data_IF_903813784065
#
_entry.id   IF_903813784065
#
_cell.length_a   1.000
_cell.length_b   1.000
_cell.length_c   1.000
_cell.angle_alpha   90.00
_cell.angle_beta   90.00
_cell.angle_gamma   90.00
#
_symmetry.space_group_name_H-M   'P 1'
#
loop_
_entity.id
_entity.type
_entity.pdbx_description
1 polymer ?
#
# COMPACT_ATOMS: atom_id res chain seq x y z
N UNK A 1 -19.74 17.70 -46.98
CA UNK A 1 -19.15 16.35 -45.68
C UNK A 1 -19.47 17.15 -44.62
N UNK A 2 -19.75 16.12 -43.61
CA UNK A 2 -19.72 16.44 -41.98
C UNK A 2 -18.49 16.28 -41.34
N UNK A 3 -18.36 16.91 -39.90
CA UNK A 3 -16.88 16.88 -39.30
C UNK A 3 -17.62 16.65 -37.70
N UNK A 4 -17.13 15.86 -37.08
CA UNK A 4 -18.05 15.44 -35.73
C UNK A 4 -16.25 15.77 -34.75
N UNK A 5 -16.74 16.57 -34.17
CA UNK A 5 -15.95 16.46 -32.86
C UNK A 5 -16.48 15.36 -31.70
N UNK A 6 -16.09 15.03 -31.09
CA UNK A 6 -16.50 14.49 -29.66
C UNK A 6 -15.25 14.01 -28.70
N UNK A 7 -15.56 14.80 -27.22
CA UNK A 7 -15.13 14.55 -25.92
C UNK A 7 -15.15 13.74 -25.22
N UNK A 8 -14.17 12.98 -25.02
CA UNK A 8 -14.32 11.92 -24.17
C UNK A 8 -13.37 11.44 -23.23
N UNK A 9 -13.58 10.50 -22.22
CA UNK A 9 -13.05 9.46 -21.40
C UNK A 9 -12.65 8.26 -21.17
N UNK A 10 -13.55 7.96 -22.58
CA UNK A 10 -13.14 6.47 -22.80
C UNK A 10 -11.75 6.57 -23.31
N UNK A 11 -11.12 5.62 -23.02
CA UNK A 11 -9.87 5.01 -23.45
C UNK A 11 -10.01 4.16 -24.68
N UNK A 12 -11.51 3.30 -24.92
CA UNK A 12 -11.85 2.84 -25.70
C UNK A 12 -12.12 3.56 -27.10
N UNK A 13 -12.96 4.70 -26.99
CA UNK A 13 -13.37 5.42 -28.14
C UNK A 13 -12.36 6.13 -28.81
N UNK A 14 -11.15 6.48 -27.65
CA UNK A 14 -9.61 7.25 -28.18
C UNK A 14 -9.45 6.54 -29.15
N UNK A 15 -9.12 4.87 -28.16
CA UNK A 15 -7.96 3.97 -29.13
C UNK A 15 -8.98 3.96 -30.56
N UNK A 16 -9.82 3.50 -30.58
CA UNK A 16 -10.11 3.49 -32.02
C UNK A 16 -10.64 4.82 -33.29
N UNK A 17 -10.57 5.75 -32.38
CA UNK A 17 -10.57 6.79 -32.93
C UNK A 17 -8.87 7.31 -33.57
N UNK A 18 -8.19 6.88 -32.93
CA UNK A 18 -6.28 7.21 -33.18
C UNK A 18 -6.40 6.59 -34.40
N UNK A 19 -6.87 5.55 -34.95
CA UNK A 19 -6.33 4.75 -36.18
C UNK A 19 -7.21 5.50 -37.40
N UNK A 20 -7.79 6.32 -37.17
CA UNK A 20 -9.24 6.45 -38.36
C UNK A 20 -9.25 8.28 -38.20
N UNK A 21 -8.98 9.21 -37.30
CA UNK A 21 -8.83 10.77 -37.05
C UNK A 21 -7.99 11.18 -36.34
N UNK A 22 -8.32 12.55 -35.97
CA UNK A 22 -7.63 13.48 -35.44
C UNK A 22 -7.93 12.89 -34.30
N UNK A 23 -6.72 12.83 -33.01
CA UNK A 23 -6.83 12.81 -31.41
C UNK A 23 -6.43 13.95 -30.63
N UNK A 24 -6.67 14.53 -29.74
CA UNK A 24 -6.23 15.44 -29.50
C UNK A 24 -6.06 15.28 -27.82
N UNK A 25 -5.23 14.76 -27.21
CA UNK A 25 -5.15 14.97 -26.09
C UNK A 25 -4.99 16.06 -25.20
N UNK A 26 -5.79 16.28 -24.11
CA UNK A 26 -6.05 17.15 -23.32
C UNK A 26 -5.33 16.93 -21.73
N UNK A 27 -3.87 16.10 -21.83
CA UNK A 27 -3.54 16.05 -20.61
C UNK A 27 -2.23 16.71 -20.87
N UNK A 28 -1.76 17.22 -19.70
CA UNK A 28 -0.71 19.13 -19.87
C UNK A 28 -1.23 19.64 -20.80
N UNK A 29 -0.33 20.06 -22.02
CA UNK A 29 -0.37 20.92 -23.05
C UNK A 29 -1.29 20.37 -24.06
N UNK A 30 -2.19 20.47 -24.24
CA UNK A 30 -3.27 20.21 -25.48
C UNK A 30 -2.29 19.70 -26.84
N UNK A 31 -1.95 18.86 -27.34
CA UNK A 31 -1.26 18.16 -28.51
C UNK A 31 -2.08 17.15 -28.97
N UNK A 32 -1.87 17.31 -30.69
CA UNK A 32 -2.25 16.37 -31.30
C UNK A 32 -1.35 14.40 -31.28
N UNK A 33 -1.99 13.40 -30.89
CA UNK A 33 -1.26 12.68 -30.80
C UNK A 33 -0.69 11.88 -32.78
N UNK A 34 -1.47 11.88 -33.63
CA UNK A 34 -1.49 11.46 -35.00
C UNK A 34 0.15 12.13 -35.60
N UNK A 35 0.50 13.06 -34.79
CA UNK A 35 2.27 13.31 -35.63
C UNK A 35 3.20 12.21 -35.04
N UNK A 36 3.16 10.95 -35.56
CA UNK A 36 4.71 10.33 -36.24
C UNK A 36 4.83 9.49 -33.89
N UNK A 37 4.78 8.57 -34.32
CA UNK A 37 5.25 7.67 -33.03
C UNK A 37 5.76 7.80 -32.40
N UNK A 38 5.09 8.81 -31.21
CA UNK A 38 5.87 9.56 -30.22
C UNK A 38 5.34 8.00 -29.28
N UNK A 39 6.51 8.14 -28.41
CA UNK A 39 6.50 6.76 -27.20
C UNK A 39 5.64 7.10 -26.10
N UNK A 40 5.01 8.49 -26.09
CA UNK A 40 3.90 9.17 -25.04
C UNK A 40 2.74 7.87 -25.74
N UNK A 41 2.24 8.03 -27.22
CA UNK A 41 1.04 7.19 -27.48
C UNK A 41 1.19 5.88 -26.97
N UNK A 42 2.48 5.34 -26.76
CA UNK A 42 2.69 3.85 -26.64
C UNK A 42 2.72 3.55 -25.06
N UNK A 43 3.36 4.67 -24.43
CA UNK A 43 3.46 4.77 -22.61
C UNK A 43 1.77 5.47 -22.14
N UNK A 44 1.28 6.04 -23.04
CA UNK A 44 -0.51 6.30 -23.00
C UNK A 44 -1.23 5.06 -23.23
N UNK A 45 -0.95 4.54 -23.91
CA UNK A 45 -1.92 3.03 -24.30
C UNK A 45 -1.28 2.14 -23.52
N UNK A 46 -0.40 1.89 -22.65
CA UNK A 46 0.86 0.89 -22.03
C UNK A 46 0.01 0.99 -20.69
N UNK A 47 -0.20 2.48 -20.01
CA UNK A 47 -0.36 3.06 -18.91
C UNK A 47 -1.55 3.33 -18.32
N UNK A 48 -1.94 3.67 -19.82
CA UNK A 48 -3.79 4.03 -19.23
C UNK A 48 -3.98 5.36 -19.30
N UNK A 49 -5.34 6.16 -19.75
CA UNK A 49 -5.36 7.24 -19.72
C UNK A 49 -5.98 7.82 -17.89
N UNK A 50 -6.67 7.18 -17.67
CA UNK A 50 -6.80 7.17 -15.67
C UNK A 50 -5.56 7.50 -15.10
N UNK A 51 -4.58 6.82 -15.46
CA UNK A 51 -2.90 7.05 -14.63
C UNK A 51 -2.65 8.53 -14.83
N UNK A 52 -2.49 8.81 -16.05
CA UNK A 52 -2.07 9.88 -16.44
C UNK A 52 -3.25 11.32 -16.03
N UNK A 53 -4.20 11.02 -15.83
CA UNK A 53 -5.25 11.97 -15.31
C UNK A 53 -5.16 12.03 -13.76
N UNK A 54 -4.81 10.80 -12.78
CA UNK A 54 -4.34 10.85 -11.52
C UNK A 54 -3.11 11.57 -11.28
N UNK A 55 -2.35 11.39 -12.17
CA UNK A 55 -0.61 12.02 -11.90
C UNK A 55 -0.89 13.60 -12.14
N UNK A 56 -1.76 13.92 -13.27
CA UNK A 56 -2.13 15.52 -12.84
C UNK A 56 -3.13 16.20 -12.20
N UNK A 57 -4.29 15.27 -11.29
CA UNK A 57 -4.58 16.02 -10.60
C UNK A 57 -4.12 16.00 -9.64
N UNK A 58 -3.21 14.87 -8.83
CA UNK A 58 -2.43 14.76 -7.84
C UNK A 58 -1.35 15.57 -7.77
N UNK A 59 -0.54 15.40 -8.67
CA UNK A 59 0.52 16.30 -8.82
C UNK A 59 2.02 14.92 -7.97
N UNK A 60 1.17 13.89 -7.50
CA UNK A 60 2.37 12.97 -7.35
C UNK A 60 1.54 11.45 -6.85
N UNK A 61 2.97 10.71 -6.98
CA UNK A 61 2.11 9.03 -6.91
C UNK A 61 3.03 8.71 -5.81
N UNK A 62 2.05 7.42 -4.94
CA UNK A 62 2.54 6.71 -3.80
C UNK A 62 2.61 5.23 -4.46
N UNK A 63 3.65 4.84 -4.96
CA UNK A 63 4.10 3.13 -4.92
C UNK A 63 3.69 2.46 -3.38
N UNK A 64 3.33 1.16 -2.98
CA UNK A 64 3.18 0.63 -2.10
C UNK A 64 2.98 -0.97 -2.42
N UNK A 65 3.24 -2.31 -2.20
CA UNK A 65 2.97 -3.33 -2.25
C UNK A 65 1.61 -3.64 -2.74
N UNK A 66 0.80 -2.74 -1.82
CA UNK A 66 -0.52 -3.20 -1.50
C UNK A 66 -1.05 -1.96 -0.91
N UNK A 67 -2.70 -2.60 -1.29
CA UNK A 67 -3.61 -1.47 -0.76
C UNK A 67 -3.57 -1.71 0.86
N UNK A 68 -3.65 -2.58 1.30
CA UNK A 68 -3.48 -3.11 2.74
C UNK A 68 -2.22 -2.45 3.86
N UNK A 69 -1.40 -1.84 3.07
CA UNK A 69 -0.06 -1.28 3.50
C UNK A 69 -0.34 0.07 3.30
N UNK A 70 -1.30 0.37 2.38
CA UNK A 70 -1.84 2.13 2.72
C UNK A 70 -2.55 1.93 3.70
N UNK A 71 -3.54 0.83 4.04
CA UNK A 71 -4.39 1.22 5.71
C UNK A 71 -4.01 1.21 6.31
N UNK A 72 -3.06 0.27 6.55
CA UNK A 72 -1.70 0.50 7.97
C UNK A 72 -1.00 1.79 7.77
N UNK A 73 -0.67 2.20 6.56
CA UNK A 73 0.14 3.53 7.20
C UNK A 73 -1.11 4.56 7.72
N UNK A 74 -2.15 4.62 7.20
CA UNK A 74 -3.36 5.65 7.92
C UNK A 74 -3.39 5.27 8.66
N UNK A 75 -3.68 4.36 9.45
CA UNK A 75 -4.01 4.25 11.13
C UNK A 75 -2.91 4.38 11.84
N UNK A 76 -1.47 4.48 11.55
CA UNK A 76 -0.14 4.89 12.70
C UNK A 76 -0.30 6.50 12.12
N UNK A 77 -0.79 6.85 11.15
CA UNK A 77 -0.40 8.27 10.84
C UNK A 77 -1.89 9.13 11.74
N UNK A 78 -2.61 8.48 11.76
CA UNK A 78 -4.04 8.73 12.42
C UNK A 78 -3.67 8.91 13.99
N UNK A 79 -3.22 7.80 14.50
CA UNK A 79 -2.56 7.34 15.98
C UNK A 79 -1.28 8.61 16.37
N UNK A 80 -0.51 8.78 15.23
CA UNK A 80 0.58 9.90 15.60
C UNK A 80 -0.13 10.94 15.63
N UNK A 81 -0.58 11.13 14.74
CA UNK A 81 -1.67 13.30 14.60
C UNK A 81 -0.85 13.32 13.35
N UNK A 82 0.19 12.64 12.86
CA UNK A 82 1.10 12.80 11.71
C UNK A 82 0.68 13.65 9.90
N UNK A 83 1.19 14.60 9.91
CA UNK A 83 0.97 15.42 8.78
C UNK A 83 0.84 14.77 7.66
N UNK A 84 1.27 13.74 7.15
CA UNK A 84 0.99 12.78 6.35
C UNK A 84 -0.09 12.03 6.22
N UNK A 85 -0.92 12.31 7.26
CA UNK A 85 -2.36 11.81 7.26
C UNK A 85 -3.39 12.74 6.06
N UNK A 86 -2.97 13.84 5.69
CA UNK A 86 -3.56 14.76 4.27
C UNK A 86 -3.33 14.28 3.25
N UNK A 87 -2.43 13.82 3.23
CA UNK A 87 -1.65 12.82 1.58
C UNK A 87 -2.38 11.20 1.61
N UNK A 88 -2.46 10.68 3.14
CA UNK A 88 -2.78 9.39 2.65
C UNK A 88 -4.26 9.37 2.44
N UNK A 89 -5.03 10.42 2.83
CA UNK A 89 -6.12 10.35 2.80
C UNK A 89 -7.34 9.79 1.48
N UNK A 90 -6.63 10.75 0.63
CA UNK A 90 -6.75 10.28 -1.13
C UNK A 90 -5.41 10.70 -2.31
N UNK A 91 -4.41 9.68 -1.84
CA UNK A 91 -3.34 9.31 -2.50
C UNK A 91 -3.71 9.08 -4.23
N UNK A 92 -2.66 9.55 -5.62
CA UNK A 92 -3.04 8.41 -6.21
C UNK A 92 -1.90 7.49 -5.48
N UNK A 93 -2.59 6.32 -5.23
CA UNK A 93 -1.76 4.72 -4.88
C UNK A 93 -1.64 4.46 -6.45
N UNK A 94 -0.37 3.34 -6.48
CA UNK A 94 -0.11 3.01 -7.24
C UNK A 94 0.72 1.08 -6.86
N UNK A 95 -0.12 0.16 -6.42
CA UNK A 95 0.12 -1.10 -5.79
C UNK A 95 0.67 -1.77 -6.86
N UNK A 96 2.46 -2.04 -6.67
CA UNK A 96 3.30 -2.80 -7.37
C UNK A 96 3.27 -4.42 -7.80
N UNK A 97 2.07 -5.00 -6.38
CA UNK A 97 2.09 -6.44 -6.10
C UNK A 97 3.53 -7.51 -6.19
N UNK A 98 4.82 -7.02 -6.28
CA UNK A 98 5.37 -8.27 -7.33
C UNK A 98 6.91 -8.03 -6.49
N UNK A 99 6.87 -6.62 -5.61
CA UNK A 99 7.90 -5.93 -5.05
C UNK A 99 9.49 -5.94 -5.99
N UNK A 100 9.25 -5.41 -7.08
CA UNK A 100 10.37 -4.93 -7.92
C UNK A 100 10.35 -3.50 -8.14
N UNK A 101 11.08 -2.51 -8.07
CA UNK A 101 11.43 -1.65 -7.96
C UNK A 101 11.49 -1.13 -9.59
N UNK A 102 12.01 -1.73 -10.45
CA UNK A 102 11.40 -1.62 -12.34
C UNK A 102 10.35 -1.45 -12.38
N UNK A 103 9.25 -1.89 -12.22
CA UNK A 103 7.92 -1.54 -12.02
C UNK A 103 7.58 -0.32 -11.57
N UNK A 104 7.93 0.52 -10.44
CA UNK A 104 7.67 1.57 -10.32
C UNK A 104 8.33 2.82 -10.34
N UNK A 105 9.50 2.39 -11.07
CA UNK A 105 10.28 3.48 -12.24
C UNK A 105 9.67 3.63 -13.71
N UNK A 106 9.00 2.32 -14.44
CA UNK A 106 8.31 2.39 -15.86
C UNK A 106 7.47 3.37 -15.66
N UNK A 107 6.85 2.72 -14.71
CA UNK A 107 4.74 3.87 -14.65
C UNK A 107 5.85 5.06 -14.34
N UNK A 108 6.50 5.41 -13.14
CA UNK A 108 6.82 6.45 -12.87
C UNK A 108 7.44 7.97 -13.82
N UNK A 109 8.09 6.95 -14.39
CA UNK A 109 9.30 7.83 -15.45
C UNK A 109 8.33 7.94 -16.98
N UNK A 110 7.15 7.02 -17.49
CA UNK A 110 6.71 6.94 -18.09
C UNK A 110 4.97 7.86 -17.85
N UNK A 111 4.75 8.56 -16.72
CA UNK A 111 3.91 9.66 -16.47
C UNK A 111 4.77 10.49 -16.22
N UNK A 112 5.62 10.84 -16.17
CA UNK A 112 6.86 12.20 -16.38
C UNK A 112 6.79 12.76 -17.87
N UNK A 113 6.51 11.83 -18.74
CA UNK A 113 6.25 12.41 -20.08
C UNK A 113 5.19 13.28 -20.29
N UNK A 114 4.15 13.40 -19.73
CA UNK A 114 2.86 14.32 -19.58
C UNK A 114 2.90 15.06 -18.37
N UNK A 115 3.00 14.39 -17.18
CA UNK A 115 3.90 15.75 -15.95
C UNK A 115 5.03 15.72 -15.85
N UNK A 116 5.93 16.43 -16.29
CA UNK A 116 7.25 16.42 -16.32
C UNK A 116 7.73 16.98 -14.60
N UNK A 117 7.02 17.71 -14.07
CA UNK A 117 6.97 17.82 -12.78
C UNK A 117 6.50 16.95 -11.75
N UNK A 118 6.13 15.96 -11.61
CA UNK A 118 5.13 14.93 -11.33
C UNK A 118 6.72 14.75 -10.06
N UNK A 119 5.57 14.32 -8.51
CA UNK A 119 6.91 13.62 -7.84
C UNK A 119 6.99 12.24 -7.46
N UNK A 120 7.30 11.20 -6.91
CA UNK A 120 6.74 10.07 -6.50
C UNK A 120 7.78 9.64 -5.35
N UNK A 121 7.29 8.20 -4.54
CA UNK A 121 7.41 8.18 -3.25
C UNK A 121 7.16 6.35 -3.98
N UNK A 122 8.29 5.41 -3.30
CA UNK A 122 8.16 4.33 -3.39
C UNK A 122 8.64 3.80 -2.58
N UNK A 123 7.61 2.58 -1.44
CA UNK A 123 8.29 1.84 -0.14
C UNK A 123 8.11 0.35 -0.54
N UNK A 124 9.09 -0.13 -0.30
CA UNK A 124 9.42 -1.62 -0.95
C UNK A 124 9.07 -2.62 0.55
N UNK A 125 8.68 -3.85 0.28
CA UNK A 125 9.45 -5.21 1.36
C UNK A 125 10.56 -4.80 1.67
N UNK A 126 11.16 -5.46 2.56
CA UNK A 126 12.89 -5.38 2.58
C UNK A 126 13.34 -6.11 1.28
N UNK A 127 14.11 -5.41 0.55
CA UNK A 127 14.94 -5.76 -0.63
C UNK A 127 16.71 -5.85 -0.13
N UNK A 128 17.67 -6.91 -0.65
CA UNK A 128 18.77 -7.22 -0.55
C UNK A 128 19.36 -6.47 -1.88
N UNK A 129 18.50 -5.39 -2.81
CA UNK A 129 19.28 -4.95 -3.83
C UNK A 129 19.20 -3.14 -3.08
N UNK A 130 20.17 -2.61 -3.72
CA UNK A 130 20.16 -1.00 -3.80
C UNK A 130 19.19 -0.47 -4.46
N UNK A 131 18.55 0.38 -4.04
CA UNK A 131 17.60 1.63 -4.19
C UNK A 131 18.22 2.67 -5.32
N UNK A 132 17.19 3.45 -6.20
CA UNK A 132 17.78 4.54 -7.18
C UNK A 132 17.91 5.55 -5.93
N UNK A 133 18.92 6.11 -5.96
CA UNK A 133 19.11 7.82 -4.91
C UNK A 133 18.99 9.05 -6.00
N UNK A 134 18.48 10.29 -5.77
CA UNK A 134 18.85 11.44 -6.43
C UNK A 134 18.17 10.94 -7.65
N UNK A 135 17.02 10.71 -7.57
CA UNK A 135 15.81 10.91 -8.56
C UNK A 135 14.44 11.44 -8.21
N UNK A 136 13.65 11.93 -8.87
CA UNK A 136 11.94 12.51 -8.65
C UNK A 136 11.29 11.66 -8.11
N UNK A 137 11.55 9.78 -8.14
CA UNK A 137 10.85 8.78 -7.42
C UNK A 137 12.30 8.90 -5.92
N UNK A 138 11.47 9.05 -4.98
CA UNK A 138 12.20 8.70 -3.52
C UNK A 138 12.16 7.27 -3.60
N UNK A 139 12.68 6.38 -3.57
CA UNK A 139 12.58 5.00 -3.37
C UNK A 139 13.07 4.69 -1.95
N UNK A 140 12.68 4.13 -0.79
CA UNK A 140 12.58 3.09 0.67
C UNK A 140 12.34 1.89 0.72
N UNK A 141 12.98 1.55 1.78
CA UNK A 141 12.34 0.06 1.84
C UNK A 141 12.19 0.04 3.05
N UNK A 142 11.30 -0.91 3.86
CA UNK A 142 11.57 -1.72 5.40
C UNK A 142 12.41 -2.13 5.77
N UNK A 143 13.04 -1.69 7.07
CA UNK A 143 14.26 -2.91 7.61
C UNK A 143 13.62 -3.82 8.11
N UNK A 144 12.48 -4.04 8.92
CA UNK A 144 11.88 -5.63 8.40
C UNK A 144 11.31 -6.07 7.03
N UNK A 145 11.12 -7.20 7.61
CA UNK A 145 10.61 -7.92 6.18
C UNK A 145 9.58 -7.04 5.00
N UNK A 146 8.70 -6.79 5.97
CA UNK A 146 7.23 -6.38 5.79
C UNK A 146 6.90 -5.38 6.61
N UNK A 147 5.63 -4.70 5.84
CA UNK A 147 4.69 -3.56 6.82
C UNK A 147 4.31 -4.12 8.37
N UNK A 148 3.89 -5.65 8.16
CA UNK A 148 3.49 -6.72 8.71
C UNK A 148 4.24 -6.88 10.05
N UNK A 149 5.50 -6.71 9.74
CA UNK A 149 6.43 -6.83 11.00
C UNK A 149 6.10 -5.79 12.29
N UNK A 150 5.54 -4.93 12.17
CA UNK A 150 5.59 -3.35 12.65
C UNK A 150 4.27 -4.06 13.91
N UNK A 151 3.30 -4.60 13.19
CA UNK A 151 1.90 -5.36 13.89
C UNK A 151 2.25 -6.56 14.43
N UNK A 152 2.71 -7.67 13.76
CA UNK A 152 2.97 -8.74 14.35
C UNK A 152 3.83 -8.50 15.89
N UNK A 153 2.91 -8.16 17.11
CA UNK A 153 3.75 -7.99 18.23
C UNK A 153 2.70 -9.47 19.04
N UNK A 154 3.10 -9.94 19.89
CA UNK A 154 2.48 -10.19 21.18
C UNK A 154 1.47 -9.72 22.03
N UNK A 155 1.62 -8.69 22.57
CA UNK A 155 0.72 -7.42 22.97
C UNK A 155 -0.06 -7.27 22.02
N UNK A 156 -0.09 -6.61 21.09
CA UNK A 156 -1.00 -6.44 19.76
C UNK A 156 -1.79 -7.27 19.54
N UNK A 157 -1.62 -8.43 19.32
CA UNK A 157 -2.38 -10.08 19.17
C UNK A 157 -3.20 -10.22 20.44
N UNK A 158 -2.84 -10.00 21.76
CA UNK A 158 -3.53 -10.24 22.46
C UNK A 158 -4.35 -9.39 23.12
N UNK A 159 -4.10 -7.92 22.19
CA UNK A 159 -5.17 -6.81 22.29
C UNK A 159 -6.35 -7.08 21.56
N UNK A 160 -5.90 -7.30 20.42
CA UNK A 160 -7.45 -7.55 19.44
C UNK A 160 -8.02 -9.03 19.54
N UNK A 161 -7.52 -10.17 20.33
CA UNK A 161 -7.91 -11.35 20.78
C UNK A 161 -9.41 -10.92 21.40
N UNK A 162 -9.22 -10.05 22.50
CA UNK A 162 -10.10 -9.59 23.55
C UNK A 162 -11.22 -7.87 22.87
N UNK A 163 -10.69 -7.73 21.56
CA UNK A 163 -11.18 -6.19 21.35
C UNK A 163 -12.98 -5.82 21.23
N UNK A 164 -13.70 -7.16 21.04
CA UNK A 164 -14.95 -6.66 20.56
C UNK A 164 -15.84 -7.74 21.56
N UNK A 165 -15.51 -7.50 22.73
CA UNK A 165 -16.28 -8.57 23.64
C UNK A 165 -17.10 -7.22 25.04
N UNK A 166 -18.33 -7.69 25.39
CA UNK A 166 -19.30 -6.55 26.33
C UNK A 166 -18.37 -7.02 27.66
N UNK A 167 -18.53 -5.78 28.21
CA UNK A 167 -18.03 -5.82 29.53
C UNK A 167 -19.14 -6.97 30.78
N UNK A 168 -20.09 -7.44 30.38
CA UNK A 168 -20.91 -8.05 31.53
C UNK A 168 -20.02 -9.78 31.77
N UNK A 169 -20.57 -10.53 32.31
CA UNK A 169 -20.45 -11.51 33.18
C UNK A 169 -19.72 -12.66 32.18
N UNK A 170 -20.60 -13.06 30.69
CA UNK A 170 -20.49 -13.71 29.59
C UNK A 170 -19.12 -12.98 28.95
N UNK A 171 -18.97 -11.82 28.80
CA UNK A 171 -17.86 -11.29 27.95
C UNK A 171 -16.13 -11.04 28.89
N UNK A 172 -16.71 -11.34 30.41
CA UNK A 172 -15.81 -11.30 30.95
C UNK A 172 -15.13 -13.33 31.15
N UNK A 173 -16.07 -14.14 30.96
CA UNK A 173 -15.61 -15.46 30.95
C UNK A 173 -15.01 -15.71 29.27
N UNK A 174 -15.66 -15.08 28.13
CA UNK A 174 -15.48 -15.14 26.99
C UNK A 174 -14.07 -14.20 26.33
N UNK A 175 -13.40 -13.44 27.65
CA UNK A 175 -12.19 -12.56 27.53
C UNK A 175 -11.10 -13.05 28.04
N UNK A 176 -11.52 -14.38 28.61
CA UNK A 176 -10.17 -15.29 29.01
C UNK A 176 -10.26 -16.18 28.00
N UNK A 177 -11.42 -16.58 27.73
CA UNK A 177 -11.17 -18.10 26.90
C UNK A 177 -10.46 -17.69 25.34
N UNK A 178 -10.82 -16.51 24.73
CA UNK A 178 -10.27 -15.88 23.57
C UNK A 178 -8.83 -15.68 24.11
N UNK A 179 -8.08 -15.09 25.30
CA UNK A 179 -6.98 -14.53 25.25
C UNK A 179 -5.76 -15.90 25.46
N UNK A 180 -6.69 -17.34 26.49
CA UNK A 180 -6.16 -18.47 26.26
C UNK A 180 -5.68 -19.04 25.40
N UNK A 181 -6.61 -19.17 23.89
CA UNK A 181 -7.17 -19.33 23.00
C UNK A 181 -5.66 -19.02 21.72
N UNK A 182 -5.90 -17.10 21.69
CA UNK A 182 -4.93 -16.53 21.47
C UNK A 182 -3.24 -17.22 21.67
N UNK A 183 -2.55 -17.10 23.05
CA UNK A 183 -1.63 -17.38 23.37
C UNK A 183 -1.39 -18.70 22.93
N UNK A 184 -2.26 -19.64 23.27
CA UNK A 184 -1.91 -21.40 22.74
C UNK A 184 -1.85 -21.07 21.34
N UNK A 185 -2.09 -20.37 20.47
CA UNK A 185 -2.00 -20.53 19.27
C UNK A 185 -0.73 -19.99 18.86
N UNK A 186 -0.15 -18.92 19.71
CA UNK A 186 1.18 -18.26 19.64
C UNK A 186 2.13 -19.37 19.73
N UNK A 187 2.21 -20.34 20.76
CA UNK A 187 3.14 -20.83 21.28
C UNK A 187 2.78 -22.50 20.35
N UNK A 188 2.45 -22.73 20.07
CA UNK A 188 2.17 -23.62 18.85
C UNK A 188 2.58 -23.37 17.68
N UNK A 189 2.59 -22.08 17.19
CA UNK A 189 3.04 -21.91 16.10
C UNK A 189 4.70 -21.39 16.21
N UNK A 190 4.90 -21.12 16.90
CA UNK A 190 6.21 -20.95 17.06
C UNK A 190 6.99 -21.54 17.60
N UNK A 191 6.73 -22.97 17.86
CA UNK A 191 7.14 -24.41 18.27
C UNK A 191 7.10 -24.67 16.34
N UNK A 192 6.36 -24.98 15.90
CA UNK A 192 6.14 -25.30 14.96
C UNK A 192 7.09 -24.49 13.85
N UNK A 193 7.35 -22.88 13.81
CA UNK A 193 8.73 -22.08 13.05
C UNK A 193 9.85 -23.20 13.67
N UNK A 194 10.11 -22.83 14.54
CA UNK A 194 11.37 -23.03 15.28
C UNK A 194 11.87 -24.69 15.36
N UNK A 195 11.10 -26.09 15.02
CA UNK A 195 10.79 -26.62 14.04
C UNK A 195 11.44 -26.88 12.80
N UNK A 196 10.85 -26.34 12.07
CA UNK A 196 10.77 -26.44 10.60
C UNK A 196 12.21 -25.36 10.27
N UNK A 197 13.49 -25.25 11.64
CA UNK A 197 14.31 -24.02 11.19
C UNK A 197 13.59 -22.38 10.68
N UNK A 198 12.52 -22.17 10.99
CA UNK A 198 12.33 -20.45 10.50
C UNK A 198 12.20 -19.65 11.25
N UNK A 199 12.52 -18.60 11.20
CA UNK A 199 12.70 -17.19 11.72
C UNK A 199 11.43 -17.15 13.20
N UNK A 200 11.45 -17.16 13.65
CA UNK A 200 10.27 -16.79 15.10
C UNK A 200 9.30 -15.40 14.58
N UNK A 201 8.12 -15.63 15.40
CA UNK A 201 7.33 -14.41 14.83
C UNK A 201 7.54 -13.28 14.87
N UNK A 202 8.61 -12.96 16.31
CA UNK A 202 8.75 -11.33 16.22
C UNK A 202 10.17 -11.57 15.43
N UNK A 203 11.18 -12.02 14.82
CA UNK A 203 12.04 -11.96 13.91
C UNK A 203 11.87 -10.64 12.68
N UNK A 204 12.21 -9.57 12.45
CA UNK A 204 12.52 -8.78 11.56
C UNK A 204 12.58 -9.58 10.24
N UNK A 205 13.44 -10.49 10.69
CA UNK A 205 13.44 -11.22 8.71
C UNK A 205 11.85 -13.00 8.47
N UNK A 206 10.86 -12.93 9.35
CA UNK A 206 10.12 -13.59 8.94
C UNK A 206 9.01 -12.74 7.98
N UNK A 207 8.54 -13.65 7.47
CA UNK A 207 7.44 -13.34 6.46
C UNK A 207 6.08 -13.31 6.78
N UNK A 208 5.81 -12.24 8.11
CA UNK A 208 5.31 -12.24 9.01
C UNK A 208 3.35 -12.70 8.32
N UNK A 209 3.26 -12.25 7.52
CA UNK A 209 2.00 -12.24 6.53
C UNK A 209 2.12 -14.03 6.88
N UNK A 210 2.62 -14.46 6.01
CA UNK A 210 2.29 -15.58 4.81
C UNK A 210 2.83 -16.92 6.14
N UNK A 211 3.77 -16.62 6.85
CA UNK A 211 4.28 -17.49 8.00
C UNK A 211 3.76 -17.73 8.93
N UNK A 212 3.04 -16.92 9.34
CA UNK A 212 2.86 -16.74 11.07
C UNK A 212 1.24 -15.74 10.90
N UNK A 213 1.12 -14.42 10.47
CA UNK A 213 -0.52 -14.17 10.84
C UNK A 213 -1.69 -14.82 10.53
N UNK A 214 -1.58 -15.54 8.81
CA UNK A 214 -2.06 -16.31 8.50
C UNK A 214 -2.39 -17.74 9.13
N UNK A 215 -1.05 -18.69 9.28
CA UNK A 215 -1.81 -19.63 10.68
C UNK A 215 -2.17 -19.29 11.87
N UNK A 216 -2.16 -18.05 12.35
CA UNK A 216 -2.13 -17.96 13.61
C UNK A 216 -3.44 -17.35 13.72
N UNK A 217 -4.45 -16.64 12.67
CA UNK A 217 -6.10 -16.29 12.77
C UNK A 217 -6.18 -17.65 12.18
N UNK A 218 -5.90 -18.88 11.29
CA UNK A 218 -6.55 -19.69 11.18
C UNK A 218 -6.87 -21.02 12.33
N UNK A 219 -5.16 -21.11 13.16
CA UNK A 219 -5.47 -21.74 14.25
C UNK A 219 -6.36 -20.98 15.88
N UNK A 220 -6.53 -19.99 15.69
CA UNK A 220 -6.96 -19.12 16.57
C UNK A 220 -8.60 -18.92 16.28
N UNK A 221 -9.05 -19.25 15.61
CA UNK A 221 -11.02 -19.21 14.95
C UNK A 221 -11.15 -20.75 15.33
N UNK A 222 -9.97 -21.20 14.52
CA UNK A 222 -9.71 -23.08 15.19
C UNK A 222 -10.63 -23.68 16.06
N UNK A 223 -9.90 -22.83 17.49
CA UNK A 223 -9.86 -23.56 18.95
C UNK A 223 -11.14 -22.18 19.52
N UNK A 224 -11.77 -21.43 18.68
CA UNK A 224 -13.16 -20.60 18.93
C UNK A 224 -14.09 -21.54 18.59
N UNK A 225 -13.54 -22.58 17.29
CA UNK A 225 -14.98 -23.41 16.71
C UNK A 225 -15.75 -22.09 15.59
N UNK A 226 -14.88 -21.04 15.53
CA UNK A 226 -15.17 -19.60 14.76
C UNK A 226 -15.13 -19.37 13.65
N UNK A 227 -16.06 -19.06 12.43
CA UNK A 227 -15.28 -18.83 11.01
C UNK A 227 -14.11 -17.85 11.11
N UNK A 228 -13.33 -17.61 10.33
CA UNK A 228 -12.18 -16.82 10.33
C UNK A 228 -12.44 -15.37 10.37
N UNK A 229 -11.57 -15.18 11.94
CA UNK A 229 -11.95 -14.10 12.55
C UNK A 229 -11.11 -13.13 11.90
N UNK A 230 -9.92 -12.85 11.40
CA UNK A 230 -9.54 -11.69 10.46
C UNK A 230 -8.89 -12.22 9.53
N UNK A 231 -8.91 -11.80 8.33
CA UNK A 231 -8.37 -11.54 6.79
C UNK A 231 -7.01 -11.04 6.65
N UNK A 232 -6.42 -11.69 5.43
CA UNK A 232 -5.01 -10.91 5.41
C UNK A 232 -5.63 -9.40 5.17
N UNK A 233 -6.50 -8.86 3.80
CA UNK A 233 -6.53 -7.37 3.95
C UNK A 233 -7.53 -6.93 4.68
N UNK A 234 -7.36 -7.74 6.02
CA UNK A 234 -7.72 -6.90 7.51
C UNK A 234 -6.73 -6.64 8.29
N UNK A 235 -5.45 -6.94 7.97
CA UNK A 235 -4.25 -6.62 9.12
C UNK A 235 -4.34 -5.37 9.87
N UNK A 236 -4.56 -4.43 9.09
CA UNK A 236 -4.56 -2.99 9.07
C UNK A 236 -5.38 -2.49 10.49
N UNK A 237 -6.50 -3.75 10.70
CA UNK A 237 -7.22 -3.35 12.08
C UNK A 237 -6.61 -3.94 13.09
N UNK A 238 -4.84 -4.63 13.29
CA UNK A 238 -4.41 -4.57 14.10
C UNK A 238 -3.37 -3.33 14.34
N UNK A 239 -3.17 -2.70 13.41
CA UNK A 239 -2.36 -1.43 13.63
C UNK A 239 -3.26 -0.36 15.05
N UNK A 240 -4.00 -0.67 14.90
CA UNK A 240 -5.03 0.36 16.08
C UNK A 240 -4.85 -0.64 17.66
N UNK A 241 -4.21 -1.68 18.01
CA UNK A 241 -3.79 -1.88 19.02
C UNK A 241 -2.07 -1.73 19.38
N UNK A 242 -1.52 -1.07 18.41
CA UNK A 242 0.05 -0.46 18.81
C UNK A 242 -0.44 0.79 19.70
N UNK A 243 0.12 0.60 20.89
CA UNK A 243 0.45 1.85 21.55
C UNK A 243 1.07 2.75 20.83
N UNK A 244 0.59 3.96 20.82
CA UNK A 244 1.34 5.29 20.06
C UNK A 244 2.89 5.46 20.55
N UNK A 245 3.19 5.06 22.14
CA UNK A 245 4.37 5.49 22.26
C UNK A 245 5.10 4.16 22.03
N UNK A 246 4.74 3.15 21.79
CA UNK A 246 5.54 1.62 21.56
C UNK A 246 5.64 1.80 19.49
N UNK A 247 5.39 2.47 18.72
CA UNK A 247 4.79 2.57 17.45
C UNK A 247 6.46 2.58 16.87
N UNK A 248 7.49 1.66 15.88
CA UNK A 248 8.08 1.87 15.76
C UNK A 248 8.81 3.32 14.71
N UNK A 249 9.81 3.81 15.23
CA UNK A 249 10.40 5.38 14.73
C UNK A 249 10.57 4.77 12.68
N UNK A 250 10.77 4.02 12.51
CA UNK A 250 11.11 3.32 11.48
C UNK A 250 9.52 3.70 10.26
N UNK A 251 8.43 3.58 11.38
CA UNK A 251 6.97 4.25 10.60
C UNK A 251 7.03 5.41 10.69
N UNK A 252 7.69 6.15 11.48
CA UNK A 252 7.30 7.62 11.38
C UNK A 252 8.58 8.39 10.49
N UNK A 253 9.36 7.84 10.46
CA UNK A 253 10.31 7.91 9.38
C UNK A 253 10.12 7.81 7.38
N UNK A 254 9.24 6.72 7.54
CA UNK A 254 8.21 6.37 6.25
C UNK A 254 7.39 7.97 5.80
N UNK A 255 6.42 7.84 7.45
CA UNK A 255 5.18 8.81 7.16
C UNK A 255 5.87 10.53 6.82
N UNK A 256 7.31 10.56 6.97
CA UNK A 256 8.03 11.35 7.24
C UNK A 256 8.57 11.81 5.19
N UNK A 257 8.73 11.06 5.21
CA UNK A 257 9.42 10.77 3.58
C UNK A 257 8.29 11.13 2.62
N UNK A 258 6.73 10.35 2.81
CA UNK A 258 5.59 10.92 2.30
C UNK A 258 4.98 12.10 2.56
N UNK A 259 4.91 12.48 3.29
CA UNK A 259 4.63 14.26 3.75
C UNK A 259 5.53 15.26 2.83
N UNK A 260 6.81 14.56 3.17
CA UNK A 260 7.95 15.48 2.47
C UNK A 260 7.68 15.55 1.05
N UNK A 261 7.20 14.28 0.03
CA UNK A 261 7.09 13.70 -1.44
C UNK A 261 5.76 14.86 -1.70
N UNK A 262 4.65 14.38 -0.92
CA UNK A 262 3.48 15.00 -0.89
C UNK A 262 3.54 16.63 -0.85
N UNK A 263 4.28 16.99 -0.11
CA UNK A 263 4.17 18.39 0.27
C UNK A 263 5.10 19.14 -1.50
N UNK A 264 5.67 18.55 -1.79
CA UNK A 264 6.40 18.97 -3.20
C UNK A 264 5.53 19.02 -4.43
N UNK A 265 4.52 18.31 -4.15
CA UNK A 265 3.07 18.16 -5.18
C UNK A 265 2.56 19.30 -5.82
N UNK A 266 2.30 19.64 -7.01
CA UNK A 266 1.84 20.57 -8.04
C UNK A 266 0.73 20.29 -8.92
N UNK A 267 -0.42 19.76 -7.88
CA UNK A 267 -1.84 19.70 -8.52
C UNK A 267 -2.33 21.43 -9.42
N UNK A 268 -2.96 21.11 -10.49
CA UNK A 268 -3.86 22.30 -10.93
C UNK A 268 -4.31 22.95 -9.89
N UNK A 269 -4.46 24.25 -10.32
CA UNK A 269 -4.80 25.20 -9.68
C UNK A 269 -6.60 25.13 -10.01
#
# INVERSE_FOLDING_TARGET
>A
GSQIIAASHSEVVLNEAANRGRVVAFVGKPHTINDKGSRLLKSLVDLGFDQYYQAEQKGWVLYLESTTDLDILRVFAETLGHPAQNYLATPFLHPISTNIPQRAREHFFGLREAKSDLVGVAIFDRLEKELQSGTPLVETMWRKREIENYLCREDVLLAYAVSDLSDDLFGRAERQQRNEAMKASIVELTGALGTLSKPGPWSEDIKATDEFLDPLFKAFSAKLGVPLVLRKNEYYKLAKFVAKDSIDAEITEKLDVIAMVGAKARPPV
#
